data_IF_968461270691
#
_entry.id   IF_968461270691
#
_cell.length_a   1.000
_cell.length_b   1.000
_cell.length_c   1.000
_cell.angle_alpha   90.00
_cell.angle_beta   90.00
_cell.angle_gamma   90.00
#
_symmetry.space_group_name_H-M   'P 1'
#
loop_
_entity.id
_entity.type
_entity.pdbx_description
1 polymer ?
#
# COMPACT_ATOMS: atom_id res chain seq x y z
N UNK A 1 -2.16 -14.47 11.74
CA UNK A 1 -2.33 -14.86 10.25
C UNK A 1 -1.30 -14.88 9.71
N UNK A 2 -0.80 -16.04 8.43
CA UNK A 2 0.65 -15.70 7.79
C UNK A 2 0.35 -15.71 6.41
N UNK A 3 1.05 -14.66 5.59
CA UNK A 3 0.54 -14.82 4.00
C UNK A 3 2.23 -15.66 3.59
N UNK A 4 2.26 -16.52 2.07
CA UNK A 4 2.69 -17.11 1.83
C UNK A 4 3.92 -16.34 1.73
N UNK A 5 4.53 -14.92 1.69
CA UNK A 5 5.58 -14.59 1.58
C UNK A 5 6.64 -14.60 2.80
N UNK A 6 5.70 -14.88 4.17
CA UNK A 6 6.13 -14.65 4.93
C UNK A 6 6.74 -16.11 5.77
N UNK A 7 6.01 -16.91 4.83
CA UNK A 7 6.51 -18.85 4.71
C UNK A 7 7.99 -18.73 4.17
N UNK A 8 7.70 -18.16 2.64
CA UNK A 8 8.74 -18.39 1.71
C UNK A 8 10.10 -17.55 1.68
N UNK A 9 10.08 -16.84 2.45
CA UNK A 9 10.86 -15.86 2.07
C UNK A 9 11.59 -15.45 3.96
N UNK A 10 12.90 -15.16 3.58
CA UNK A 10 13.31 -15.33 5.42
C UNK A 10 14.57 -14.19 4.89
N UNK A 11 14.38 -13.28 5.42
CA UNK A 11 15.08 -11.76 5.41
C UNK A 11 16.15 -11.73 6.88
N UNK A 12 17.28 -11.80 6.60
CA UNK A 12 18.20 -11.61 7.74
C UNK A 12 17.68 -10.34 8.63
N UNK A 13 17.83 -10.66 10.49
CA UNK A 13 17.41 -10.19 11.19
C UNK A 13 18.51 -9.25 11.38
N UNK A 14 17.91 -7.79 11.54
CA UNK A 14 18.86 -6.78 12.30
C UNK A 14 18.37 -6.69 13.23
N UNK A 15 20.07 -5.70 13.73
CA UNK A 15 20.06 -5.11 15.30
C UNK A 15 19.09 -3.84 15.90
N UNK A 16 18.47 -3.82 16.75
CA UNK A 16 17.87 -2.58 17.46
C UNK A 16 18.93 -1.63 17.43
N UNK A 17 18.48 -0.01 17.24
CA UNK A 17 19.35 0.96 17.78
C UNK A 17 19.58 1.12 18.85
N UNK A 18 21.04 1.14 19.23
CA UNK A 18 21.21 1.07 20.43
C UNK A 18 22.06 2.77 20.62
N UNK A 19 21.47 3.48 21.52
CA UNK A 19 22.11 4.68 22.03
C UNK A 19 21.68 5.87 20.97
N UNK A 20 22.50 6.96 20.58
CA UNK A 20 22.11 8.32 20.26
C UNK A 20 23.14 8.19 18.68
N UNK A 21 22.46 8.44 17.57
CA UNK A 21 23.31 8.68 16.15
C UNK A 21 22.79 9.79 15.35
N UNK A 22 23.92 10.20 14.71
CA UNK A 22 23.54 11.05 13.43
C UNK A 22 23.47 10.59 12.10
N UNK A 23 22.79 11.25 11.51
CA UNK A 23 22.80 10.51 9.71
C UNK A 23 22.28 11.57 9.23
N UNK A 24 22.47 12.08 7.70
CA UNK A 24 22.26 12.79 6.86
C UNK A 24 19.77 12.53 6.69
N UNK A 25 20.01 10.96 6.64
CA UNK A 25 18.47 11.15 6.15
C UNK A 25 18.41 9.46 6.94
N UNK A 26 16.97 9.70 7.40
CA UNK A 26 16.55 9.08 8.12
C UNK A 26 15.30 8.82 7.61
N UNK A 27 14.98 7.39 7.10
CA UNK A 27 13.51 6.69 6.73
C UNK A 27 12.47 5.93 7.77
N UNK A 28 11.81 6.22 7.92
CA UNK A 28 11.01 5.49 8.99
C UNK A 28 10.01 4.32 8.29
N UNK A 29 10.23 3.17 8.37
CA UNK A 29 9.58 2.22 7.54
C UNK A 29 9.98 1.42 6.89
N UNK A 30 10.44 0.36 7.35
CA UNK A 30 11.12 -0.68 7.09
C UNK A 30 10.24 -1.83 5.66
N UNK A 31 9.12 -0.94 5.12
CA UNK A 31 8.63 -1.89 4.02
C UNK A 31 8.68 -1.48 2.36
N UNK A 32 8.62 -1.79 1.50
CA UNK A 32 8.90 -1.13 0.05
C UNK A 32 9.11 -0.12 -0.43
N UNK A 33 8.40 1.05 0.24
CA UNK A 33 8.91 2.01 -0.02
C UNK A 33 9.97 2.90 0.66
N UNK A 34 10.25 2.91 2.14
CA UNK A 34 11.28 3.10 2.93
C UNK A 34 12.48 2.17 2.44
N UNK A 35 12.53 0.91 2.16
CA UNK A 35 13.94 0.28 1.82
C UNK A 35 14.47 1.06 0.23
N UNK A 36 13.19 1.20 -1.07
CA UNK A 36 14.03 1.35 -2.13
C UNK A 36 14.24 2.88 -1.77
N UNK A 37 13.52 3.77 -1.06
CA UNK A 37 13.59 5.25 -1.25
C UNK A 37 15.31 5.08 -0.27
N UNK A 38 15.46 4.43 0.53
CA UNK A 38 16.94 3.97 1.39
C UNK A 38 18.11 3.87 -0.08
N UNK A 39 17.45 2.56 -0.81
CA UNK A 39 18.13 2.32 -1.63
C UNK A 39 18.50 3.22 -2.69
N UNK A 40 17.82 3.66 -3.06
CA UNK A 40 18.69 5.25 -3.87
C UNK A 40 19.11 6.14 -3.54
N UNK A 41 18.85 6.69 -2.31
CA UNK A 41 19.38 7.67 -1.66
C UNK A 41 20.84 7.08 -1.20
N UNK A 42 21.48 6.10 -0.78
CA UNK A 42 22.46 5.33 -0.70
C UNK A 42 23.46 5.69 -2.07
N UNK A 43 22.49 4.97 -2.88
CA UNK A 43 23.46 5.19 -4.24
C UNK A 43 23.68 6.77 -4.97
N UNK A 44 22.86 7.62 -4.53
CA UNK A 44 23.08 8.96 -4.32
C UNK A 44 24.36 9.64 -3.58
N UNK A 45 24.59 8.89 -3.08
CA UNK A 45 26.08 8.76 -1.80
C UNK A 45 25.66 9.36 -0.43
N UNK A 46 24.30 9.45 -0.25
CA UNK A 46 23.97 9.75 1.05
C UNK A 46 23.81 9.09 2.28
N UNK A 47 24.38 9.34 3.34
CA UNK A 47 24.33 8.50 4.41
C UNK A 47 22.92 8.19 5.33
N UNK A 48 22.02 7.01 4.96
CA UNK A 48 20.75 6.93 5.35
C UNK A 48 20.60 5.77 6.17
N UNK A 49 19.38 6.06 7.28
CA UNK A 49 19.32 5.11 8.42
C UNK A 49 17.90 4.77 8.09
N UNK A 50 17.25 3.54 8.17
CA UNK A 50 16.68 3.22 7.70
C UNK A 50 15.75 2.83 9.45
N UNK A 51 14.73 3.01 10.08
CA UNK A 51 14.11 2.84 11.32
C UNK A 51 12.27 1.99 10.83
N UNK A 52 12.86 0.70 11.81
CA UNK A 52 11.63 -0.24 11.45
C UNK A 52 11.27 -0.64 12.96
N UNK A 53 9.59 -0.60 13.03
CA UNK A 53 9.45 -1.12 14.22
C UNK A 53 9.34 -2.47 14.71
N UNK A 54 9.07 -3.26 13.52
CA UNK A 54 8.91 -4.45 13.67
C UNK A 54 10.15 -5.18 13.04
N UNK A 55 9.73 -5.72 11.42
CA UNK A 55 10.94 -6.62 10.91
C UNK A 55 10.74 -5.74 9.81
N UNK A 56 11.56 -5.58 8.51
CA UNK A 56 11.66 -5.63 7.47
C UNK A 56 10.50 -6.37 6.39
N UNK A 57 9.73 -5.28 5.87
CA UNK A 57 8.35 -5.77 4.72
C UNK A 57 7.56 -6.46 5.95
N UNK A 58 7.63 -6.53 7.34
CA UNK A 58 6.42 -6.95 7.94
C UNK A 58 5.02 -6.29 7.89
N UNK A 59 5.23 -5.12 7.55
CA UNK A 59 3.72 -4.44 7.75
C UNK A 59 3.10 -4.68 6.39
N UNK A 60 2.24 -3.62 5.59
CA UNK A 60 1.30 -4.50 4.20
C UNK A 60 2.82 -4.90 3.22
N UNK A 61 3.68 -4.30 3.14
CA UNK A 61 4.53 -5.41 2.22
C UNK A 61 4.66 -6.40 2.01
N UNK A 62 4.39 -7.68 3.27
CA UNK A 62 4.17 -8.94 3.55
C UNK A 62 2.68 -9.27 3.43
N UNK A 63 1.97 -8.56 3.32
CA UNK A 63 0.25 -9.05 2.81
C UNK A 63 -0.17 -8.71 1.79
N UNK A 64 0.14 -8.04 0.93
CA UNK A 64 -0.01 -7.56 -0.59
C UNK A 64 -0.02 -9.10 -1.22
N UNK A 65 -0.85 -8.96 -2.05
CA UNK A 65 -1.07 -9.65 -3.59
C UNK A 65 0.32 -9.61 -4.61
N UNK A 66 1.33 -8.68 -4.16
CA UNK A 66 2.56 -8.75 -5.27
C UNK A 66 2.32 -8.28 -6.42
N UNK A 67 1.12 -7.62 -7.31
CA UNK A 67 1.44 -7.11 -8.48
C UNK A 67 1.91 -5.97 -8.55
N UNK A 68 3.04 -6.24 -9.61
CA UNK A 68 3.46 -5.17 -9.99
C UNK A 68 3.23 -4.52 -11.36
N UNK A 69 2.05 -2.97 -11.46
CA UNK A 69 1.46 -2.82 -12.27
C UNK A 69 1.04 -1.50 -12.55
N UNK A 70 0.87 -0.34 -13.60
CA UNK A 70 0.57 0.83 -13.88
C UNK A 70 -1.11 0.50 -14.38
N UNK A 71 -1.56 -1.03 -13.72
CA UNK A 71 -3.04 -1.02 -14.25
C UNK A 71 -3.76 -0.53 -12.86
N UNK A 72 -4.30 0.51 -12.46
CA UNK A 72 -4.87 0.85 -11.21
C UNK A 72 -6.22 1.13 -11.16
N UNK A 73 -7.12 -0.06 -11.27
CA UNK A 73 -8.28 0.28 -11.32
C UNK A 73 -8.81 1.12 -12.62
N UNK A 74 -10.46 1.51 -12.68
CA UNK A 74 -10.85 2.80 -13.60
C UNK A 74 -10.23 3.87 -13.49
N UNK A 75 -9.04 4.28 -13.20
CA UNK A 75 -8.01 5.46 -12.54
C UNK A 75 -8.08 6.71 -13.79
N UNK A 76 -7.67 6.11 -15.34
CA UNK A 76 -7.51 6.79 -15.96
C UNK A 76 -8.24 7.86 -16.83
N UNK A 77 -9.76 7.54 -16.63
CA UNK A 77 -10.67 7.95 -17.43
C UNK A 77 -10.97 9.19 -16.31
N UNK A 78 -10.91 8.54 -15.18
CA UNK A 78 -11.53 9.38 -13.61
C UNK A 78 -10.13 10.67 -13.88
N UNK A 79 -9.18 10.64 -13.60
CA UNK A 79 -7.79 11.44 -13.37
C UNK A 79 -7.96 12.23 -14.83
N UNK A 80 -8.42 11.68 -16.11
CA UNK A 80 -8.39 12.94 -17.39
C UNK A 80 -9.60 14.18 -16.68
N UNK A 81 -10.76 13.68 -16.52
CA UNK A 81 -11.72 14.27 -16.13
C UNK A 81 -11.38 15.30 -14.75
N UNK A 82 -10.31 14.75 -13.61
CA UNK A 82 -10.83 15.42 -12.05
C UNK A 82 -9.70 16.59 -11.93
N UNK A 83 -8.18 15.78 -12.55
CA UNK A 83 -7.24 16.46 -12.49
C UNK A 83 -6.36 17.18 -13.47
N UNK A 84 -6.59 16.58 -15.10
CA UNK A 84 -6.65 16.91 -16.37
C UNK A 84 -5.44 15.78 -16.75
N UNK A 85 -5.49 16.01 -18.64
CA UNK A 85 -5.04 14.71 -19.23
C UNK A 85 -3.16 14.59 -18.68
N UNK A 86 -2.73 16.16 -18.71
CA UNK A 86 -1.41 16.19 -18.74
C UNK A 86 -0.72 15.61 -17.30
N UNK A 87 -1.59 15.79 -15.96
CA UNK A 87 -1.42 15.26 -15.02
C UNK A 87 -2.03 13.57 -14.79
N UNK A 88 -3.13 13.01 -15.59
CA UNK A 88 -3.01 12.07 -15.76
C UNK A 88 -2.31 11.00 -16.26
N UNK A 89 -1.69 11.67 -17.34
CA UNK A 89 -0.47 11.02 -17.76
C UNK A 89 1.14 11.10 -17.58
N UNK A 90 1.42 12.23 -16.32
CA UNK A 90 2.45 12.05 -15.57
C UNK A 90 2.56 10.98 -14.52
N UNK A 91 1.22 10.46 -14.26
CA UNK A 91 0.66 9.95 -13.14
C UNK A 91 0.65 8.40 -13.95
N UNK A 92 0.29 8.14 -15.30
CA UNK A 92 0.29 6.88 -15.77
C UNK A 92 1.65 6.25 -15.91
N UNK A 93 2.49 7.34 -16.69
CA UNK A 93 3.91 7.52 -17.13
C UNK A 93 4.78 7.01 -15.70
N UNK A 94 4.79 7.77 -14.41
CA UNK A 94 5.31 7.54 -13.25
C UNK A 94 5.35 5.80 -12.90
N UNK A 95 4.36 5.38 -13.20
CA UNK A 95 3.75 3.82 -12.74
C UNK A 95 4.35 3.31 -13.55
N UNK A 96 4.35 3.28 -15.31
CA UNK A 96 4.59 2.57 -15.75
C UNK A 96 6.57 2.42 -15.90
N UNK A 97 6.78 3.25 -15.56
CA UNK A 97 8.30 3.36 -15.39
C UNK A 97 9.02 2.73 -14.17
N UNK A 98 7.93 2.50 -12.98
CA UNK A 98 8.41 2.10 -11.73
C UNK A 98 8.25 0.64 -12.12
N UNK A 99 7.37 0.02 -12.81
CA UNK A 99 6.89 -1.35 -13.35
C UNK A 99 8.52 -1.56 -14.41
N UNK A 100 8.86 -1.40 -15.02
CA UNK A 100 9.68 -1.43 -16.28
C UNK A 100 11.41 -1.54 -15.37
N UNK A 101 11.45 -0.53 -13.88
CA UNK A 101 12.43 -0.43 -12.98
C UNK A 101 12.88 -1.81 -12.14
N UNK A 102 11.56 -2.19 -11.43
CA UNK A 102 11.71 -3.53 -11.16
C UNK A 102 12.55 -4.35 -11.52
N UNK A 103 11.98 -4.85 -12.79
CA UNK A 103 13.01 -5.47 -13.74
C UNK A 103 14.27 -5.17 -14.41
N UNK A 104 14.35 -4.26 -13.89
CA UNK A 104 15.92 -3.86 -14.58
C UNK A 104 16.90 -4.19 -13.10
N UNK A 105 16.80 -3.35 -12.14
CA UNK A 105 16.96 -3.84 -10.88
C UNK A 105 17.43 -5.61 -10.64
N UNK A 106 15.97 -6.27 -11.18
CA UNK A 106 16.18 -7.55 -10.69
C UNK A 106 16.97 -7.72 -11.79
N UNK A 107 17.02 -7.79 -12.80
CA UNK A 107 18.18 -7.95 -13.66
C UNK A 107 20.12 -7.72 -13.60
N UNK A 108 20.16 -6.12 -12.85
CA UNK A 108 20.94 -5.73 -12.62
C UNK A 108 21.74 -6.46 -10.88
N UNK A 109 20.97 -6.55 -10.51
CA UNK A 109 21.59 -7.83 -9.27
C UNK A 109 21.06 -9.12 -9.12
N UNK A 110 20.88 -9.08 -10.11
CA UNK A 110 20.49 -11.12 -10.22
C UNK A 110 19.56 -11.28 -9.32
N UNK A 111 18.80 -10.60 -8.58
CA UNK A 111 17.75 -11.26 -7.46
C UNK A 111 16.75 -11.97 -7.65
N UNK A 112 17.09 -13.30 -6.95
CA UNK A 112 16.00 -14.23 -7.18
C UNK A 112 14.89 -14.31 -5.64
N UNK A 113 13.66 -13.60 -6.51
CA UNK A 113 12.18 -13.13 -6.27
C UNK A 113 11.10 -13.35 -6.84
N UNK A 114 11.27 -14.84 -7.84
CA UNK A 114 10.04 -15.15 -8.54
C UNK A 114 9.59 -14.18 -9.59
N UNK A 115 10.03 -13.35 -9.89
CA UNK A 115 10.25 -12.07 -11.31
C UNK A 115 9.35 -12.87 -12.28
N UNK A 116 8.34 -12.40 -12.42
CA UNK A 116 7.52 -13.13 -13.56
C UNK A 116 7.06 -11.94 -14.54
N UNK A 117 7.06 -11.78 -15.95
CA UNK A 117 6.02 -10.97 -16.71
C UNK A 117 5.15 -11.33 -16.69
N UNK A 118 4.05 -10.63 -16.19
CA UNK A 118 2.78 -11.18 -16.57
C UNK A 118 1.69 -10.08 -17.45
N UNK A 119 0.48 -10.39 -17.89
CA UNK A 119 -0.22 -9.06 -18.46
C UNK A 119 -1.32 -9.19 -17.28
N UNK A 120 -1.85 -7.96 -16.87
CA UNK A 120 -2.72 -7.54 -15.53
C UNK A 120 -4.01 -6.85 -16.79
N UNK A 121 -5.12 -7.64 -16.40
CA UNK A 121 -6.07 -7.32 -16.81
C UNK A 121 -7.39 -6.80 -15.73
N UNK A 122 -8.01 -5.75 -15.88
CA UNK A 122 -9.05 -5.03 -15.38
C UNK A 122 -10.17 -5.53 -16.31
N UNK A 123 -11.17 -6.82 -15.62
CA UNK A 123 -12.35 -7.75 -16.31
C UNK A 123 -13.85 -6.97 -15.28
N UNK A 124 -15.09 -7.09 -16.07
CA UNK A 124 -16.23 -6.88 -15.43
C UNK A 124 -16.93 -8.16 -16.28
N UNK A 125 -17.80 -8.73 -15.54
CA UNK A 125 -19.05 -9.81 -15.66
C UNK A 125 -20.46 -9.46 -15.56
N UNK A 126 -20.51 -8.05 -15.86
CA UNK A 126 -21.79 -7.26 -15.80
C UNK A 126 -21.71 -6.43 -17.12
N UNK A 127 -20.70 -5.52 -17.19
CA UNK A 127 -20.94 -4.93 -18.32
C UNK A 127 -19.36 -4.27 -18.68
N UNK A 128 -19.11 -4.09 -19.94
CA UNK A 128 -17.61 -3.41 -20.95
C UNK A 128 -17.60 -2.13 -21.08
N UNK A 129 -18.62 -1.05 -21.27
CA UNK A 129 -18.62 0.18 -21.39
C UNK A 129 -17.66 1.10 -20.98
N UNK A 130 -17.70 0.89 -19.23
CA UNK A 130 -17.06 1.53 -18.27
C UNK A 130 -15.25 0.84 -18.58
N UNK A 131 -15.22 -0.47 -19.34
CA UNK A 131 -13.47 -1.26 -19.02
C UNK A 131 -13.02 -0.30 -20.82
N UNK A 132 -14.10 -0.56 -21.37
CA UNK A 132 -13.73 0.65 -22.90
C UNK A 132 -13.01 1.72 -22.85
N UNK A 133 -13.95 2.78 -22.27
CA UNK A 133 -13.14 4.01 -21.88
C UNK A 133 -12.40 4.02 -20.88
N UNK A 134 -11.89 3.26 -20.34
CA UNK A 134 -10.28 3.15 -19.42
C UNK A 134 -9.48 2.85 -20.69
N UNK A 135 -9.65 1.76 -21.28
CA UNK A 135 -8.72 1.29 -22.12
C UNK A 135 -8.41 2.49 -22.96
N UNK A 136 -9.32 2.95 -23.22
CA UNK A 136 -8.78 4.14 -24.44
C UNK A 136 -8.17 5.68 -23.66
N UNK A 137 -8.35 5.86 -22.14
CA UNK A 137 -8.50 6.82 -22.18
C UNK A 137 -6.75 6.31 -21.36
N UNK A 138 -6.23 5.07 -21.09
CA UNK A 138 -5.04 4.25 -21.04
C UNK A 138 -4.14 4.78 -21.99
N UNK A 139 -4.83 4.10 -22.98
CA UNK A 139 -3.98 4.33 -24.21
C UNK A 139 -3.66 5.54 -24.64
N UNK A 140 -4.86 6.75 -25.07
CA UNK A 140 -4.08 8.38 -25.19
C UNK A 140 -3.29 8.98 -24.45
N UNK A 141 -2.89 8.34 -23.10
CA UNK A 141 -2.36 8.67 -21.72
C UNK A 141 -0.82 8.14 -22.32
N UNK A 142 -0.75 7.14 -23.20
CA UNK A 142 0.46 6.56 -23.63
C UNK A 142 1.00 5.47 -23.01
N UNK A 143 -0.36 4.55 -22.33
CA UNK A 143 0.08 3.23 -21.91
C UNK A 143 -0.01 2.21 -22.20
N UNK A 144 0.46 0.93 -22.01
CA UNK A 144 0.47 -0.55 -22.97
C UNK A 144 -0.45 -0.59 -22.89
N UNK A 145 -2.41 -0.19 -22.81
CA UNK A 145 -3.90 -0.59 -22.94
C UNK A 145 -4.35 -1.41 -23.98
N UNK A 146 -5.37 -1.92 -24.03
CA UNK A 146 -6.02 -2.05 -25.01
C UNK A 146 -7.70 -2.99 -24.49
N UNK A 147 -8.85 -2.80 -25.14
CA UNK A 147 -9.99 -3.84 -24.35
C UNK A 147 -9.74 -4.76 -25.49
N UNK A 148 -9.98 -6.16 -24.20
CA UNK A 148 -10.10 -7.55 -25.23
C UNK A 148 -11.27 -7.86 -24.93
N UNK A 149 -11.97 -8.75 -25.61
CA UNK A 149 -13.39 -9.67 -25.45
C UNK A 149 -13.41 -10.83 -24.22
N UNK A 150 -12.20 -11.39 -24.55
CA UNK A 150 -11.66 -12.53 -24.22
C UNK A 150 -10.88 -12.57 -22.66
N UNK A 151 -10.84 -13.66 -22.00
CA UNK A 151 -9.72 -13.88 -20.95
C UNK A 151 -9.17 -15.36 -20.77
N UNK A 152 -8.27 -16.11 -20.29
CA UNK A 152 -7.89 -17.03 -19.51
C UNK A 152 -8.87 -17.44 -18.13
N UNK A 153 -10.02 -16.51 -17.45
CA UNK A 153 -10.72 -17.36 -16.63
C UNK A 153 -11.83 -17.68 -16.54
N UNK A 154 -11.51 -18.99 -15.47
CA UNK A 154 -12.64 -19.89 -15.43
C UNK A 154 -14.32 -19.83 -15.75
N UNK A 155 -14.70 -18.70 -16.05
CA UNK A 155 -15.77 -18.07 -16.49
C UNK A 155 -15.78 -16.26 -17.31
N UNK A 156 -16.85 -16.94 -18.04
CA UNK A 156 -16.95 -15.81 -19.31
C UNK A 156 -17.23 -14.18 -18.40
N UNK A 157 -16.25 -13.18 -19.20
CA UNK A 157 -16.35 -11.82 -19.05
C UNK A 157 -17.23 -10.77 -19.90
N UNK A 158 -17.71 -9.75 -19.82
CA UNK A 158 -17.97 -8.67 -21.01
C UNK A 158 -17.11 -8.10 -22.01
N UNK A 159 -16.13 -8.27 -20.96
CA UNK A 159 -14.68 -7.50 -21.58
C UNK A 159 -13.70 -7.43 -20.43
N UNK A 160 -12.32 -6.85 -20.58
CA UNK A 160 -11.38 -6.22 -19.80
C UNK A 160 -10.73 -5.44 -20.12
N UNK A 161 -9.39 -4.62 -19.70
CA UNK A 161 -8.58 -3.78 -20.24
C UNK A 161 -7.46 -4.63 -19.94
N UNK A 162 -6.75 -4.98 -21.08
CA UNK A 162 -5.16 -5.93 -20.74
C UNK A 162 -4.12 -4.50 -20.94
N UNK A 163 -3.31 -4.44 -19.77
CA UNK A 163 -2.32 -3.74 -20.06
C UNK A 163 -1.05 -4.68 -19.87
N UNK A 164 0.14 -4.55 -20.91
CA UNK A 164 0.93 -5.37 -21.36
C UNK A 164 2.19 -5.20 -20.59
N UNK A 165 3.15 -6.13 -20.69
CA UNK A 165 4.43 -5.96 -19.58
C UNK A 165 4.29 -5.49 -18.49
N UNK A 166 3.34 -5.72 -17.99
CA UNK A 166 3.21 -5.84 -16.20
C UNK A 166 3.97 -7.04 -15.96
N UNK A 167 4.10 -7.13 -14.45
CA UNK A 167 5.25 -7.88 -13.61
C UNK A 167 4.34 -9.05 -12.55
N UNK A 168 4.83 -10.04 -11.72
CA UNK A 168 4.74 -10.24 -10.34
C UNK A 168 6.13 -10.86 -9.65
N UNK A 169 5.93 -10.77 -8.24
CA UNK A 169 7.00 -11.17 -7.68
C UNK A 169 6.64 -12.25 -6.75
N UNK A 170 8.02 -11.88 -5.87
CA UNK A 170 7.47 -12.43 -3.88
C UNK A 170 8.59 -10.68 -3.64
N UNK A 171 7.60 -9.92 -3.02
CA UNK A 171 7.84 -9.09 -2.25
C UNK A 171 8.86 -9.05 -1.01
N UNK A 172 8.73 -10.22 -0.36
CA UNK A 172 10.34 -10.06 1.01
C UNK A 172 11.77 -10.86 0.38
N UNK A 173 11.50 -11.72 -0.69
CA UNK A 173 12.88 -12.24 -1.62
C UNK A 173 13.66 -10.73 -2.04
N UNK A 174 12.78 -9.87 -2.91
CA UNK A 174 13.43 -8.96 -3.60
C UNK A 174 13.80 -8.19 -2.43
N UNK A 175 12.74 -7.56 -1.26
CA UNK A 175 13.33 -7.08 0.35
C UNK A 175 15.02 -7.65 0.67
N UNK A 176 14.86 -8.48 0.93
CA UNK A 176 16.00 -9.05 1.61
C UNK A 176 17.34 -9.02 0.76
N UNK A 177 17.44 -8.81 -0.74
CA UNK A 177 18.48 -8.77 -1.54
C UNK A 177 18.93 -7.21 -1.39
N UNK A 178 17.31 -6.26 -1.91
CA UNK A 178 17.75 -4.72 -1.98
C UNK A 178 18.06 -4.35 -0.80
N UNK A 179 17.85 -4.56 0.37
CA UNK A 179 18.06 -4.08 1.81
C UNK A 179 19.18 -4.60 2.55
N UNK A 180 20.09 -5.48 1.58
CA UNK A 180 21.57 -6.37 1.90
C UNK A 180 22.45 -5.77 2.65
N UNK A 181 22.84 -4.17 1.66
CA UNK A 181 24.19 -3.39 1.98
C UNK A 181 23.22 -2.07 3.21
N UNK A 182 21.92 -1.95 3.25
CA UNK A 182 21.40 -1.04 3.79
C UNK A 182 21.54 -1.09 5.82
N UNK A 183 21.58 0.57 6.21
CA UNK A 183 21.97 0.30 7.52
C UNK A 183 20.42 0.73 8.04
N UNK A 184 20.28 -0.15 8.82
CA UNK A 184 18.38 -1.22 9.01
C UNK A 184 18.75 -1.26 10.49
N UNK A 185 17.56 -0.83 11.49
CA UNK A 185 17.56 -1.26 13.10
C UNK A 185 15.71 -1.51 12.82
N UNK A 186 16.11 -2.57 13.33
CA UNK A 186 14.71 -3.02 13.78
C UNK A 186 14.37 -3.66 14.95
N UNK A 187 12.98 -3.22 15.47
CA UNK A 187 12.07 -3.55 16.78
C UNK A 187 12.65 -2.19 17.16
N UNK A 188 12.47 -1.37 16.28
CA UNK A 188 12.89 0.14 16.97
C UNK A 188 11.83 1.13 16.43
N UNK A 189 10.78 1.32 17.21
CA UNK A 189 9.68 2.35 16.81
C UNK A 189 10.05 3.53 17.16
N UNK A 190 9.72 4.44 16.07
CA UNK A 190 10.06 6.38 16.42
C UNK A 190 8.24 6.45 16.84
N UNK A 191 8.87 7.09 18.32
CA UNK A 191 7.82 7.58 19.25
C UNK A 191 6.63 9.07 18.81
N UNK A 192 8.20 9.73 18.05
CA UNK A 192 8.04 11.06 18.09
C UNK A 192 9.04 11.86 16.94
N UNK A 193 8.39 12.93 16.14
CA UNK A 193 9.48 13.83 15.43
C UNK A 193 9.76 14.81 15.69
N UNK A 194 10.54 15.57 16.16
CA UNK A 194 10.36 17.08 16.36
C UNK A 194 11.81 17.81 16.03
N UNK A 195 11.68 18.49 14.78
CA UNK A 195 12.70 19.18 14.05
C UNK A 195 13.49 18.14 13.69
N UNK A 196 14.65 18.28 13.71
CA UNK A 196 15.87 17.22 13.49
C UNK A 196 15.86 15.87 13.94
N UNK A 197 15.23 15.86 15.56
CA UNK A 197 15.46 14.54 16.07
C UNK A 197 14.06 13.71 15.97
N UNK A 198 14.57 12.68 15.69
CA UNK A 198 13.86 11.62 15.53
C UNK A 198 14.00 10.63 16.56
N UNK A 199 13.13 10.53 17.60
CA UNK A 199 12.84 9.49 19.05
C UNK A 199 12.10 8.38 18.81
N UNK A 200 13.14 7.34 19.27
CA UNK A 200 12.68 5.89 19.26
C UNK A 200 12.74 5.41 20.82
N UNK A 201 11.75 3.89 20.97
CA UNK A 201 11.76 3.43 21.78
C UNK A 201 13.03 2.98 22.63
N UNK A 202 14.22 3.39 22.02
CA UNK A 202 15.62 2.84 21.97
C UNK A 202 16.67 3.81 22.07
N UNK A 203 16.19 4.89 21.91
CA UNK A 203 17.29 5.88 21.39
C UNK A 203 16.90 7.02 20.42
N UNK A 204 17.43 8.31 20.15
CA UNK A 204 17.50 9.22 19.19
C UNK A 204 18.89 9.53 18.41
N UNK A 205 17.71 9.50 17.04
CA UNK A 205 18.63 9.94 15.72
C UNK A 205 18.86 11.23 15.40
N UNK A 206 19.69 11.90 15.53
CA UNK A 206 19.64 13.09 14.67
C UNK A 206 19.92 13.19 12.74
N UNK A 207 18.95 13.60 12.42
CA UNK A 207 18.74 13.76 11.00
C UNK A 207 18.60 15.17 10.17
N UNK A 208 19.47 15.58 9.17
CA UNK A 208 19.03 16.45 8.12
C UNK A 208 17.82 16.35 7.58
N UNK A 209 17.46 15.19 7.19
CA UNK A 209 16.13 15.01 6.57
C UNK A 209 15.25 14.05 6.84
N UNK A 210 13.97 13.78 6.85
CA UNK A 210 13.51 12.78 7.68
C UNK A 210 12.39 12.58 6.47
N UNK A 211 12.50 11.11 5.72
CA UNK A 211 11.38 10.25 5.05
C UNK A 211 10.31 9.33 5.76
N UNK A 212 8.82 9.97 5.86
CA UNK A 212 7.88 9.08 6.38
C UNK A 212 7.38 8.22 5.45
N UNK A 213 7.69 6.48 5.41
CA UNK A 213 7.29 6.05 4.79
C UNK A 213 6.96 4.66 5.58
N UNK A 214 5.93 4.93 6.75
CA UNK A 214 5.26 4.19 7.73
C UNK A 214 4.26 3.94 7.63
N UNK A 215 3.75 3.83 6.18
CA UNK A 215 2.14 2.92 5.61
C UNK A 215 0.90 4.17 5.97
N UNK A 216 0.45 4.57 6.78
CA UNK A 216 -0.06 5.91 7.49
C UNK A 216 1.04 6.75 8.21
N UNK A 217 0.93 7.84 7.42
CA UNK A 217 1.75 8.81 9.09
C UNK A 217 1.07 9.05 10.26
N UNK A 218 2.24 9.18 10.85
CA UNK A 218 1.51 9.02 12.65
C UNK A 218 1.69 10.76 12.62
N UNK A 219 2.42 11.76 12.13
CA UNK A 219 2.55 13.12 12.58
C UNK A 219 1.32 13.78 12.05
N UNK A 220 0.79 14.22 13.02
CA UNK A 220 -0.62 14.50 13.09
C UNK A 220 -0.36 15.82 12.58
N UNK A 221 0.25 17.03 12.64
CA UNK A 221 0.81 18.33 12.50
C UNK A 221 1.80 18.55 11.88
N UNK A 222 2.39 19.17 11.14
CA UNK A 222 1.32 20.05 10.35
C UNK A 222 1.06 19.17 8.66
N UNK A 223 0.99 17.81 9.08
CA UNK A 223 0.80 17.07 7.46
C UNK A 223 -1.09 16.89 7.25
N UNK A 224 -1.69 17.10 8.13
CA UNK A 224 -3.29 16.51 8.54
C UNK A 224 -3.72 15.52 7.59
N UNK A 225 -3.04 14.64 7.16
CA UNK A 225 -2.91 13.30 6.86
C UNK A 225 -4.43 12.59 7.14
N UNK A 226 -4.79 12.60 8.25
CA UNK A 226 -5.61 12.13 9.12
C UNK A 226 -6.86 12.80 8.05
N UNK A 227 -7.36 14.02 7.81
CA UNK A 227 -8.20 14.57 7.27
C UNK A 227 -8.24 14.67 5.67
N UNK A 228 -6.93 13.57 4.94
CA UNK A 228 -6.57 13.68 3.32
C UNK A 228 -7.00 11.75 3.31
N UNK A 229 -7.03 11.25 4.20
CA UNK A 229 -7.15 9.72 3.70
C UNK A 229 -7.70 8.97 4.90
N UNK A 230 -8.50 7.99 4.38
CA UNK A 230 -8.66 6.60 5.15
C UNK A 230 -7.84 5.45 5.10
N UNK A 231 -8.12 4.21 5.91
CA UNK A 231 -7.67 2.73 5.10
C UNK A 231 -9.11 2.19 4.75
N UNK A 232 -8.66 1.37 3.93
CA UNK A 232 -9.25 -0.12 3.28
C UNK A 232 -9.01 -0.90 3.32
N UNK A 233 -9.83 -1.93 3.75
CA UNK A 233 -9.14 -3.84 3.94
C UNK A 233 -9.79 -4.80 3.06
N UNK A 234 -9.00 -5.74 2.38
CA UNK A 234 -9.34 -7.00 1.55
C UNK A 234 -8.95 -8.03 2.30
N UNK A 235 -9.10 -9.30 1.71
CA UNK A 235 -9.25 -10.17 2.25
C UNK A 235 -8.68 -11.19 0.93
N UNK A 236 -7.56 -11.90 1.61
CA UNK A 236 -6.87 -12.95 0.76
C UNK A 236 -7.02 -14.78 1.27
N UNK A 237 -7.24 -15.25 0.20
CA UNK A 237 -7.21 -16.48 0.48
C UNK A 237 -6.45 -17.59 -0.66
N UNK A 238 -5.57 -18.16 -0.15
CA UNK A 238 -4.78 -19.44 -0.88
C UNK A 238 -4.72 -20.07 -1.17
N UNK A 239 -4.94 -21.20 -2.21
CA UNK A 239 -5.39 -22.17 -2.60
C UNK A 239 -4.43 -22.61 -3.10
N UNK A 240 -4.09 -23.70 -3.37
CA UNK A 240 -3.37 -24.81 -4.16
C UNK A 240 -3.93 -26.57 -3.86
N UNK A 241 -3.73 -27.51 -5.01
CA UNK A 241 -2.70 -26.77 -6.55
C UNK A 241 -4.16 -26.07 -7.39
N UNK A 242 -3.70 -24.92 -8.12
CA UNK A 242 -4.69 -24.35 -9.23
C UNK A 242 -3.71 -24.14 -10.18
N UNK A 243 -3.97 -24.55 -11.33
CA UNK A 243 -3.12 -24.08 -12.43
C UNK A 243 -3.21 -22.53 -12.94
N UNK A 244 -2.02 -22.89 -13.74
CA UNK A 244 -1.42 -20.87 -13.33
C UNK A 244 -2.16 -20.47 -14.64
N UNK A 245 -2.89 -19.49 -14.27
CA UNK A 245 -3.64 -18.58 -15.08
C UNK A 245 -2.41 -17.86 -15.78
N UNK A 246 -2.67 -17.51 -16.76
CA UNK A 246 -1.77 -16.59 -17.99
C UNK A 246 -1.42 -15.01 -17.86
N UNK A 247 -2.17 -14.79 -16.59
CA UNK A 247 -2.45 -13.06 -16.20
C UNK A 247 -2.28 -12.89 -14.75
N UNK A 248 -2.53 -11.42 -14.24
CA UNK A 248 -2.88 -11.01 -13.51
C UNK A 248 -4.44 -10.55 -13.44
N UNK A 249 -5.55 -10.84 -12.82
CA UNK A 249 -6.90 -10.53 -12.66
C UNK A 249 -7.23 -9.45 -11.69
N UNK A 250 -8.38 -8.56 -11.74
CA UNK A 250 -8.63 -7.45 -10.99
C UNK A 250 -10.33 -7.30 -11.87
N UNK A 251 -11.57 -8.35 -11.10
CA UNK A 251 -12.93 -7.74 -10.97
C UNK A 251 -12.99 -6.22 -10.84
N UNK A 252 -13.87 -5.11 -11.35
CA UNK A 252 -14.49 -3.75 -11.24
C UNK A 252 -15.43 -3.68 -10.89
N UNK A 253 -16.64 -5.04 -10.52
CA UNK A 253 -17.72 -5.08 -10.06
C UNK A 253 -17.78 -5.08 -8.64
N UNK A 254 -19.03 -4.74 -8.15
CA UNK A 254 -18.98 -4.65 -6.44
C UNK A 254 -18.87 -5.46 -6.06
N UNK A 255 -19.07 -7.07 -5.93
CA UNK A 255 -18.95 -8.58 -5.41
C UNK A 255 -17.71 -9.36 -6.58
N UNK A 256 -16.86 -8.35 -7.05
CA UNK A 256 -15.73 -8.99 -8.10
C UNK A 256 -14.19 -9.74 -6.95
N UNK A 257 -13.70 -10.72 -7.71
CA UNK A 257 -12.95 -11.22 -7.12
C UNK A 257 -11.46 -10.43 -8.11
N UNK A 258 -10.03 -11.07 -7.42
CA UNK A 258 -9.03 -10.92 -7.61
C UNK A 258 -8.08 -12.10 -7.60
N UNK A 259 -7.42 -12.18 -9.09
CA UNK A 259 -6.68 -13.31 -9.22
C UNK A 259 -5.19 -13.58 -9.41
N UNK A 260 -4.24 -14.49 -9.05
CA UNK A 260 -2.96 -13.89 -9.37
C UNK A 260 -2.25 -15.38 -8.92
N UNK A 261 -1.53 -15.82 -9.51
CA UNK A 261 -0.73 -17.40 -9.40
C UNK A 261 0.53 -16.73 -8.65
N UNK A 262 1.20 -17.60 -7.81
CA UNK A 262 2.92 -17.94 -7.28
C UNK A 262 3.30 -19.43 -7.18
N UNK A 263 3.41 -19.84 -8.45
CA UNK A 263 3.53 -21.31 -8.93
C UNK A 263 2.57 -21.72 -9.23
N UNK A 264 2.00 -23.11 -8.64
CA UNK A 264 0.82 -23.91 -8.72
C UNK A 264 -0.24 -23.30 -7.35
N UNK A 265 -0.17 -22.06 -6.65
CA UNK A 265 -0.95 -21.24 -5.72
C UNK A 265 -1.29 -20.24 -6.32
N UNK A 266 -2.60 -20.27 -5.88
CA UNK A 266 -3.78 -19.26 -6.46
C UNK A 266 -3.84 -18.25 -5.04
N UNK A 267 -3.56 -16.70 -5.32
CA UNK A 267 -3.79 -15.57 -4.22
C UNK A 267 -5.43 -14.96 -5.40
N UNK A 268 -6.34 -16.18 -4.14
CA UNK A 268 -7.74 -15.09 -4.53
C UNK A 268 -8.27 -13.52 -3.68
N UNK A 269 -8.36 -12.73 -3.99
CA UNK A 269 -8.73 -11.54 -3.27
C UNK A 269 -9.82 -11.01 -3.44
N UNK A 270 -10.38 -10.52 -2.07
CA UNK A 270 -12.11 -10.02 -2.49
C UNK A 270 -12.18 -9.26 -1.02
N UNK A 271 -13.42 -8.91 -1.26
CA UNK A 271 -14.56 -7.77 -0.01
C UNK A 271 -13.49 -6.47 0.38
N UNK A 272 -13.29 -5.95 -0.78
CA UNK A 272 -12.52 -4.19 0.15
C UNK A 272 -13.72 -3.56 1.04
N UNK A 273 -13.15 -2.76 1.83
CA UNK A 273 -13.98 -2.58 2.84
C UNK A 273 -13.84 -1.12 3.49
N UNK A 274 -14.33 0.14 4.28
CA UNK A 274 -13.30 0.97 5.23
C UNK A 274 -13.23 0.03 6.33
N UNK A 275 -11.75 0.31 6.86
CA UNK A 275 -11.12 -0.30 7.84
C UNK A 275 -12.11 -0.60 8.96
N UNK A 276 -12.84 -0.96 9.87
CA UNK A 276 -13.49 -0.51 11.03
C UNK A 276 -14.75 -0.22 10.85
N UNK A 277 -15.54 -0.59 10.12
CA UNK A 277 -16.68 -1.35 9.10
C UNK A 277 -16.68 -2.33 9.11
N UNK A 278 -17.67 -3.16 10.00
CA UNK A 278 -17.06 -4.91 9.88
C UNK A 278 -18.60 -4.94 8.59
N UNK A 279 -18.07 -6.01 7.72
CA UNK A 279 -18.25 -6.84 6.19
C UNK A 279 -19.63 -7.29 6.98
N UNK A 280 -21.17 -7.35 6.30
CA UNK A 280 -22.33 -8.10 6.72
C UNK A 280 -22.24 -9.54 6.66
N UNK A 281 -21.15 -9.91 5.52
CA UNK A 281 -21.01 -12.01 5.06
C UNK A 281 -19.52 -11.57 5.36
N UNK A 282 -18.91 -13.05 5.78
CA UNK A 282 -17.64 -13.53 6.09
C UNK A 282 -16.95 -13.66 4.61
N UNK A 283 -16.24 -12.36 4.42
CA UNK A 283 -15.34 -13.00 3.12
C UNK A 283 -14.64 -14.20 2.52
N UNK A 284 -14.31 -14.33 3.87
CA UNK A 284 -13.63 -16.00 3.53
C UNK A 284 -14.50 -17.06 3.39
N UNK A 285 -15.62 -17.15 3.98
CA UNK A 285 -16.61 -17.84 4.04
C UNK A 285 -17.05 -17.70 2.59
N UNK A 286 -17.93 -16.04 1.82
CA UNK A 286 -18.13 -16.10 0.46
C UNK A 286 -16.31 -16.50 -0.47
N UNK A 287 -15.56 -16.29 -0.25
CA UNK A 287 -14.13 -16.37 -1.21
C UNK A 287 -14.39 -18.46 -1.06
N UNK A 288 -14.76 -18.89 0.20
CA UNK A 288 -14.03 -20.43 0.21
C UNK A 288 -15.64 -20.89 -1.07
N UNK A 289 -16.83 -20.42 -0.90
CA UNK A 289 -18.15 -20.98 -1.92
C UNK A 289 -17.33 -20.77 -3.75
N UNK A 290 -17.07 -19.55 -3.39
CA UNK A 290 -16.16 -19.04 -4.81
C UNK A 290 -15.01 -20.43 -5.63
N UNK A 291 -14.26 -20.56 -4.51
CA UNK A 291 -13.45 -21.50 -5.10
C UNK A 291 -13.75 -22.99 -4.91
N UNK A 292 -14.59 -23.55 -4.26
CA UNK A 292 -15.17 -24.86 -4.36
C UNK A 292 -16.02 -24.53 -5.97
N UNK A 293 -16.24 -23.30 -6.07
CA UNK A 293 -17.13 -23.52 -7.56
C UNK A 293 -15.98 -23.64 -8.83
N UNK A 294 -14.81 -22.74 -8.78
CA UNK A 294 -14.23 -22.53 -9.86
C UNK A 294 -12.75 -23.40 -10.12
N UNK A 295 -12.32 -24.43 -8.68
CA UNK A 295 -11.13 -24.89 -8.53
C UNK A 295 -11.28 -25.89 -7.60
N UNK A 296 -12.64 -26.88 -7.91
CA UNK A 296 -13.06 -27.77 -7.04
C UNK A 296 -11.59 -28.50 -6.87
N UNK A 297 -10.94 -28.72 -6.93
CA UNK A 297 -9.64 -29.62 -6.35
C UNK A 297 -8.60 -28.60 -5.77
N UNK A 298 -8.83 -27.27 -5.19
CA UNK A 298 -7.77 -26.96 -4.51
C UNK A 298 -8.21 -26.53 -3.43
N UNK A 299 -7.33 -26.84 -2.40
CA UNK A 299 -7.51 -26.76 -0.68
C UNK A 299 -7.04 -25.49 -0.31
N UNK A 300 -7.37 -24.78 0.52
CA UNK A 300 -7.07 -23.69 1.44
C UNK A 300 -5.77 -23.89 1.97
N UNK A 301 -4.64 -23.28 1.70
CA UNK A 301 -3.65 -23.44 2.62
C UNK A 301 -3.18 -22.43 3.38
N UNK A 302 -3.69 -21.11 3.26
CA UNK A 302 -3.53 -20.10 3.92
C UNK A 302 -4.37 -18.87 3.70
N UNK A 303 -5.01 -17.73 4.88
CA UNK A 303 -5.79 -16.58 4.83
C UNK A 303 -5.05 -15.81 5.11
N UNK A 304 -4.90 -14.30 4.94
CA UNK A 304 -4.40 -12.90 5.53
C UNK A 304 -5.47 -12.31 4.79
N UNK A 305 -5.56 -10.91 5.65
CA UNK A 305 -6.19 -9.17 5.29
C UNK A 305 -5.03 -8.46 5.19
N UNK A 306 -4.72 -7.91 4.00
CA UNK A 306 -4.49 -6.62 3.46
C UNK A 306 -5.30 -5.01 3.69
N UNK A 307 -4.18 -4.31 4.63
CA UNK A 307 -4.94 -2.72 4.75
C UNK A 307 -4.33 -1.69 3.95
N UNK A 308 -5.28 -1.24 3.23
CA UNK A 308 -4.82 0.30 2.37
C UNK A 308 -4.56 1.39 2.32
N UNK A 309 -3.95 2.71 2.51
CA UNK A 309 -4.14 4.03 2.72
C UNK A 309 -4.35 4.42 1.64
N UNK A 310 -6.00 4.66 1.89
CA UNK A 310 -6.77 5.74 -0.07
C UNK A 310 -6.74 6.85 0.50
N UNK A 311 -6.24 7.66 -0.81
CA UNK A 311 -6.05 9.32 -1.16
C UNK A 311 -7.60 9.52 -1.49
N UNK A 312 -8.14 11.02 -1.17
CA UNK A 312 -9.76 11.18 -1.61
C UNK A 312 -9.44 11.21 -3.10
N UNK A 313 -8.51 11.69 -3.52
CA UNK A 313 -8.41 11.55 -5.35
C UNK A 313 -8.07 10.89 -6.09
N UNK A 314 -7.39 9.42 -5.09
CA UNK A 314 -6.36 8.66 -5.89
C UNK A 314 -5.34 8.60 -6.00
N UNK A 315 -4.64 9.38 -5.69
CA UNK A 315 -3.47 10.09 -6.01
C UNK A 315 -2.54 9.65 -4.80
N UNK A 316 -1.57 8.88 -4.85
CA UNK A 316 -0.14 9.41 -3.90
C UNK A 316 0.22 10.08 -3.45
N UNK A 317 0.71 10.32 -2.17
CA UNK A 317 1.35 11.95 -1.66
C UNK A 317 2.67 11.10 -1.35
N UNK A 318 3.55 11.90 -2.30
CA UNK A 318 4.57 11.30 -2.50
C UNK A 318 5.86 12.89 -2.36
N UNK A 319 6.41 13.45 -1.95
CA UNK A 319 7.29 14.39 -1.49
C UNK A 319 7.30 14.90 -0.22
N UNK A 320 7.81 16.82 -0.05
CA UNK A 320 7.87 17.34 0.65
C UNK A 320 6.52 17.01 1.76
N UNK A 321 6.75 16.76 2.45
CA UNK A 321 5.66 16.40 3.93
C UNK A 321 4.74 17.34 4.25
N UNK A 322 4.98 18.30 4.52
CA UNK A 322 4.31 20.03 4.78
C UNK A 322 5.11 21.40 4.33
N UNK A 323 4.41 21.90 3.94
CA UNK A 323 5.30 23.31 3.44
C UNK A 323 5.63 23.72 4.63
N UNK A 324 5.56 24.12 5.57
CA UNK A 324 5.70 24.60 6.86
C UNK A 324 7.33 23.13 7.46
N UNK A 325 7.63 22.53 6.72
CA UNK A 325 8.95 21.34 7.21
C UNK A 325 9.64 20.98 5.85
N UNK A 326 9.84 21.55 4.83
CA UNK A 326 10.57 21.48 4.11
C UNK A 326 11.60 20.12 3.83
N UNK A 327 12.29 19.83 5.43
CA UNK A 327 13.59 18.66 5.56
C UNK A 327 12.74 17.49 5.90
N UNK A 328 11.55 17.12 6.10
CA UNK A 328 10.68 16.31 5.93
C UNK A 328 9.63 15.76 4.59
N UNK A 329 9.87 14.68 4.27
CA UNK A 329 8.95 13.76 3.31
C UNK A 329 8.47 12.99 3.74
N UNK A 330 7.26 12.46 2.63
CA UNK A 330 6.40 11.17 2.71
C UNK A 330 6.12 10.64 1.21
N UNK A 331 6.22 9.40 1.83
CA UNK A 331 5.90 8.46 0.42
C UNK A 331 4.52 7.31 1.15
N UNK A 332 2.92 7.55 1.26
CA UNK A 332 1.90 7.25 1.61
C UNK A 332 0.79 7.11 0.46
N UNK A 333 -0.41 6.63 0.90
CA UNK A 333 -1.58 6.57 0.05
C UNK A 333 -1.40 6.14 -0.83
N UNK A 334 -0.63 4.94 -1.35
CA UNK A 334 -0.93 3.97 -2.50
C UNK A 334 -1.95 3.41 -3.00
N UNK A 335 -3.33 3.21 -2.15
CA UNK A 335 -4.52 2.50 -2.76
C UNK A 335 -4.54 1.44 -3.22
N UNK A 336 -3.95 0.50 -2.71
CA UNK A 336 -4.06 -0.97 -3.28
C UNK A 336 -2.61 -1.43 -4.28
N UNK A 337 -1.78 -0.17 -4.58
CA UNK A 337 -0.66 -0.24 -5.63
C UNK A 337 0.11 0.03 -5.38
N UNK A 338 0.82 -0.52 -3.83
CA UNK A 338 2.34 -0.09 -3.32
C UNK A 338 3.27 -0.53 -3.86
N UNK A 339 3.43 -1.69 -4.91
CA UNK A 339 4.71 -1.90 -5.46
C UNK A 339 4.72 -1.16 -6.77
N UNK A 340 4.48 -0.74 -7.31
CA UNK A 340 4.31 0.53 -8.64
C UNK A 340 4.73 2.35 -7.75
N UNK A 341 3.94 2.37 -6.56
CA UNK A 341 3.96 3.41 -6.42
C UNK A 341 4.94 3.63 -5.15
N UNK A 342 5.56 2.80 -4.60
CA UNK A 342 6.92 2.55 -3.95
C UNK A 342 7.87 2.53 -4.96
N UNK A 343 7.83 2.08 -6.05
CA UNK A 343 9.22 2.70 -6.63
C UNK A 343 9.54 3.56 -7.34
N UNK A 344 7.99 3.89 -7.61
CA UNK A 344 7.93 6.09 -7.99
C UNK A 344 7.95 6.31 -6.91
N UNK A 345 8.12 6.44 -5.83
CA UNK A 345 8.20 7.12 -4.35
C UNK A 345 9.99 7.37 -4.49
N UNK A 346 9.77 6.24 -4.56
CA UNK A 346 11.66 6.23 -3.89
C UNK A 346 12.09 6.66 -5.03
N UNK A 347 11.93 6.54 -6.48
CA UNK A 347 13.01 7.45 -7.98
C UNK A 347 12.42 9.01 -7.62
N UNK A 348 11.30 9.74 -6.93
CA UNK A 348 10.77 10.47 -6.55
C UNK A 348 11.36 11.98 -5.48
N UNK A 349 11.34 10.88 -4.49
CA UNK A 349 11.76 11.15 -3.79
C UNK A 349 13.44 11.44 -2.70
N UNK A 350 14.39 10.90 -3.73
CA UNK A 350 15.69 10.04 -3.70
C UNK A 350 16.18 11.46 -4.89
N UNK A 351 15.50 11.64 -6.10
CA UNK A 351 15.86 13.19 -6.69
C UNK A 351 15.25 14.60 -5.64
N UNK A 352 14.11 14.61 -5.20
CA UNK A 352 13.71 16.11 -4.41
C UNK A 352 15.26 16.23 -2.88
N UNK A 353 15.58 14.76 -2.54
CA UNK A 353 16.34 15.39 -1.47
C UNK A 353 17.91 15.37 -1.55
N UNK A 354 18.04 15.15 -2.85
CA UNK A 354 19.20 15.34 -3.83
C UNK A 354 19.47 16.85 -4.37
N UNK A 355 18.16 17.53 -4.08
CA UNK A 355 17.72 19.56 -4.40
C UNK A 355 17.29 18.84 -5.66
N UNK A 356 17.23 17.87 -6.62
CA UNK A 356 16.84 17.50 -8.20
C UNK A 356 15.38 17.84 -8.21
N UNK A 357 14.54 18.61 -9.45
CA UNK A 357 13.47 18.20 -9.30
C UNK A 357 12.80 17.15 -10.90
N UNK A 358 12.07 16.44 -10.52
CA UNK A 358 11.05 15.87 -11.50
C UNK A 358 9.88 15.95 -12.36
N UNK A 359 9.46 15.91 -13.32
CA UNK A 359 8.64 16.57 -13.95
C UNK A 359 7.12 15.73 -13.01
N UNK A 360 7.21 14.89 -12.47
CA UNK A 360 6.05 14.00 -11.34
C UNK A 360 5.89 14.91 -10.17
N UNK A 361 6.88 15.48 -9.73
CA UNK A 361 6.51 16.50 -8.23
C UNK A 361 5.17 17.30 -7.58
N UNK A 362 4.80 17.75 -8.98
CA UNK A 362 3.57 18.31 -8.95
C UNK A 362 2.05 17.64 -8.60
N UNK A 363 2.34 16.36 -9.43
CA UNK A 363 1.45 15.25 -9.71
C UNK A 363 0.92 14.85 -8.15
N UNK A 364 2.33 14.06 -7.63
CA UNK A 364 2.30 13.58 -5.97
C UNK A 364 2.64 14.56 -5.32
N UNK A 365 2.62 15.45 -5.18
CA UNK A 365 2.70 16.59 -4.35
C UNK A 365 0.98 16.21 -3.25
N UNK A 366 2.04 16.30 -1.84
CA UNK A 366 1.11 16.03 -0.41
C UNK A 366 0.44 17.33 -0.29
N UNK A 367 0.99 19.35 -1.34
CA UNK A 367 0.37 20.08 -1.20
C UNK A 367 0.05 20.58 -2.33
N UNK A 368 -0.45 19.09 -3.11
CA UNK A 368 -1.77 19.31 -4.47
C UNK A 368 -2.98 19.80 -3.96
N UNK A 369 -3.46 20.57 -4.63
CA UNK A 369 -5.23 21.03 -3.99
C UNK A 369 -5.61 20.22 -5.45
N UNK A 370 -6.68 19.34 -5.12
CA UNK A 370 -7.48 18.75 -6.68
C UNK A 370 -9.10 18.98 -5.75
N UNK A 371 -9.70 19.84 -5.44
CA UNK A 371 -10.95 20.22 -5.06
C UNK A 371 -12.23 19.37 -5.45
N UNK A 372 -12.33 19.44 -7.04
CA UNK A 372 -13.08 18.56 -7.81
C UNK A 372 -12.76 16.97 -7.86
N UNK A 373 -11.49 16.67 -7.34
CA UNK A 373 -11.18 15.05 -7.47
C UNK A 373 -11.89 14.26 -6.15
N UNK A 374 -11.80 15.31 -4.70
CA UNK A 374 -11.84 15.06 -3.39
C UNK A 374 -13.05 15.40 -2.79
N UNK A 375 -13.92 16.38 -3.58
CA UNK A 375 -15.35 16.81 -2.41
C UNK A 375 -15.93 15.86 -1.58
N UNK A 376 -16.15 15.00 -2.80
CA UNK A 376 -17.33 13.91 -2.39
C UNK A 376 -17.05 13.15 -1.23
N UNK A 377 -15.69 12.40 -1.46
CA UNK A 377 -14.83 11.83 -0.41
C UNK A 377 -14.76 12.47 0.57
N UNK A 378 -14.20 13.38 0.98
CA UNK A 378 -14.03 14.85 1.90
C UNK A 378 -15.31 14.83 2.41
N UNK A 379 -16.50 14.91 2.39
CA UNK A 379 -17.47 15.21 3.12
C UNK A 379 -18.06 13.74 3.63
N UNK A 380 -17.99 12.51 2.78
CA UNK A 380 -17.76 11.67 3.62
C UNK A 380 -16.79 10.93 4.85
N UNK A 381 -15.76 11.52 4.33
CA UNK A 381 -14.52 10.94 5.40
C UNK A 381 -14.80 12.07 6.45
N UNK A 382 -15.21 13.04 6.63
CA UNK A 382 -15.52 13.89 7.54
C UNK A 382 -16.57 13.84 8.29
N UNK A 383 -17.55 13.26 7.74
CA UNK A 383 -19.05 12.62 8.26
C UNK A 383 -18.65 11.43 9.55
N UNK A 384 -17.75 10.42 8.39
CA UNK A 384 -17.30 9.25 9.47
C UNK A 384 -16.11 9.41 10.75
N UNK A 385 -15.58 10.60 10.33
CA UNK A 385 -14.47 10.92 11.24
C UNK A 385 -15.63 11.29 12.44
N UNK A 386 -16.16 12.83 12.29
CA UNK A 386 -16.81 13.36 13.38
C UNK A 386 -18.31 12.09 14.21
N UNK A 387 -18.21 10.98 13.30
CA UNK A 387 -19.31 9.89 14.38
C UNK A 387 -18.28 9.00 15.29
N UNK A 388 -17.13 8.32 14.30
CA UNK A 388 -16.16 7.79 15.20
C UNK A 388 -16.12 8.58 16.86
N UNK A 389 -15.31 9.86 16.64
CA UNK A 389 -15.39 10.81 17.90
C UNK A 389 -16.56 11.52 18.54
N UNK A 390 -17.50 11.34 18.53
CA UNK A 390 -19.17 11.41 19.19
C UNK A 390 -19.42 10.12 19.86
N UNK A 391 -18.76 8.83 19.09
CA UNK A 391 -19.16 7.58 19.89
C UNK A 391 -18.36 7.33 20.66
N UNK A 392 -16.90 7.78 20.62
CA UNK A 392 -15.89 7.95 21.73
C UNK A 392 -15.55 8.74 23.27
N UNK A 393 -16.91 9.80 22.89
CA UNK A 393 -17.43 10.49 24.49
C UNK A 393 -18.47 8.98 25.22
N UNK A 394 -18.77 8.03 24.65
CA UNK A 394 -19.64 7.42 25.32
C UNK A 394 -19.24 6.34 26.29
N UNK A 395 -19.77 6.56 27.40
CA UNK A 395 -19.13 5.63 29.06
C UNK A 395 -19.35 4.32 28.39
N UNK A 396 -17.83 3.12 28.73
CA UNK A 396 -17.70 2.21 28.76
C UNK A 396 -17.07 2.16 27.25
N UNK A 397 -16.90 3.27 26.20
CA UNK A 397 -16.31 3.53 24.78
C UNK A 397 -14.83 3.10 24.91
N UNK A 398 -14.07 1.80 24.02
CA UNK A 398 -12.59 1.32 23.93
C UNK A 398 -12.34 2.51 22.67
N UNK A 399 -11.70 3.67 23.43
CA UNK A 399 -11.19 4.58 22.38
C UNK A 399 -9.52 4.58 21.78
N UNK A 400 -9.57 5.01 20.55
CA UNK A 400 -8.00 4.83 20.01
C UNK A 400 -7.50 6.06 20.14
N UNK A 401 -6.35 5.22 20.40
CA UNK A 401 -5.32 6.33 21.46
C UNK A 401 -4.88 7.57 20.48
N UNK A 402 -4.58 7.25 18.85
CA UNK A 402 -4.61 8.25 18.20
C UNK A 402 -5.44 9.66 17.85
N UNK A 403 -6.60 9.73 18.03
CA UNK A 403 -7.53 10.75 18.07
C UNK A 403 -8.70 10.37 18.98
N UNK A 404 -8.84 9.81 19.82
CA UNK A 404 -10.01 9.36 20.51
C UNK A 404 -11.27 8.68 19.76
N UNK A 405 -10.99 8.51 18.74
CA UNK A 405 -12.59 7.49 18.17
C UNK A 405 -12.47 6.42 18.98
N UNK A 406 -14.08 6.52 18.89
CA UNK A 406 -14.45 4.42 19.51
C UNK A 406 -13.89 3.76 18.36
N UNK A 407 -13.04 2.39 19.05
CA UNK A 407 -13.21 1.30 18.42
C UNK A 407 -13.98 0.07 17.90
N UNK A 408 -13.82 -0.75 16.88
CA UNK A 408 -15.12 -1.76 16.69
C UNK A 408 -14.49 -2.86 16.62
N UNK A 409 -14.61 -4.07 17.03
CA UNK A 409 -14.27 -5.07 16.97
C UNK A 409 -14.68 -5.86 15.83
N UNK A 410 -13.39 -6.29 14.51
CA UNK A 410 -13.24 -7.45 14.04
C UNK A 410 -13.79 -9.05 13.97
N UNK A 411 -14.82 -9.12 13.96
CA UNK A 411 -14.91 -10.83 14.23
C UNK A 411 -13.95 -11.62 13.47
N UNK A 412 -14.03 -11.55 12.44
CA UNK A 412 -13.41 -12.31 11.41
C UNK A 412 -11.84 -12.44 10.83
N UNK A 413 -11.58 -10.92 11.62
CA UNK A 413 -9.57 -10.41 12.20
C UNK A 413 -9.45 -10.67 13.39
N UNK A 414 -10.50 -10.96 14.32
CA UNK A 414 -10.18 -11.12 15.68
C UNK A 414 -9.25 -9.78 16.43
N UNK A 415 -9.76 -8.64 16.28
CA UNK A 415 -9.07 -7.75 16.20
C UNK A 415 -10.11 -6.22 16.54
N UNK A 416 -9.15 -5.46 17.13
CA UNK A 416 -10.20 -4.08 17.68
C UNK A 416 -9.46 -3.11 16.13
N UNK A 417 -10.45 -2.39 15.42
CA UNK A 417 -10.65 -1.25 14.59
C UNK A 417 -10.85 -0.16 14.66
N UNK A 418 -10.31 0.99 14.44
CA UNK A 418 -10.01 2.36 14.05
C UNK A 418 -11.51 2.66 13.20
N UNK A 419 -12.54 2.84 13.27
CA UNK A 419 -13.21 3.57 11.46
C UNK A 419 -13.04 4.72 11.04
N UNK A 420 -12.29 5.71 12.07
CA UNK A 420 -11.54 7.11 11.63
C UNK A 420 -10.44 7.23 10.82
N UNK A 421 -9.17 6.26 11.00
CA UNK A 421 -7.61 6.29 10.51
C UNK A 421 -7.11 4.85 10.43
N UNK A 422 -8.01 3.90 10.93
CA UNK A 422 -8.07 2.10 10.66
C UNK A 422 -6.63 1.61 11.52
N UNK A 423 -6.37 2.20 12.80
CA UNK A 423 -5.29 1.90 13.69
C UNK A 423 -6.00 0.68 14.26
N UNK A 424 -4.97 -0.47 14.63
CA UNK A 424 -6.20 -1.82 14.56
C UNK A 424 -4.48 -2.54 15.87
N UNK A 425 -5.51 -2.92 16.59
CA UNK A 425 -4.75 -3.70 17.92
C UNK A 425 -5.51 -5.24 18.09
N UNK A 426 -4.60 -5.49 18.43
CA UNK A 426 -4.80 -7.40 18.99
C UNK A 426 -5.66 -7.23 19.86
N UNK A 427 -6.37 -8.43 20.20
CA UNK A 427 -7.17 -9.13 21.47
C UNK A 427 -6.78 -8.30 22.91
N UNK A 428 -5.61 -8.10 23.10
CA UNK A 428 -4.79 -7.66 24.39
C UNK A 428 -4.20 -6.39 24.24
N UNK A 429 -5.09 -5.58 23.23
CA UNK A 429 -4.70 -4.30 22.94
C UNK A 429 -3.17 -3.86 22.75
N UNK A 430 -2.58 -4.78 21.99
CA UNK A 430 -1.54 -4.36 21.62
C UNK A 430 -1.46 -4.12 19.91
N UNK A 431 -0.76 -2.52 19.64
CA UNK A 431 -1.39 -2.05 18.61
C UNK A 431 -0.39 -2.87 17.33
N UNK A 432 -1.12 -3.63 16.34
CA UNK A 432 -0.89 -4.00 15.64
C UNK A 432 -0.62 -3.57 13.93
N UNK A 433 -1.56 -2.01 13.63
CA UNK A 433 -1.48 -1.36 12.85
C UNK A 433 -1.38 -0.02 13.12
N UNK A 434 -0.96 1.14 12.47
CA UNK A 434 -1.07 2.36 12.81
C UNK A 434 -1.68 3.04 12.32
N UNK A 435 -2.23 4.39 12.10
CA UNK A 435 -0.96 5.59 13.09
C UNK A 435 -1.05 5.39 14.22
N UNK A 436 -1.55 4.93 15.31
CA UNK A 436 -2.11 4.92 16.39
C UNK A 436 -0.23 4.68 16.98
N UNK A 437 0.37 5.21 18.04
CA UNK A 437 1.93 5.18 18.30
C UNK A 437 1.94 3.82 19.55
N UNK A 438 0.82 4.26 20.56
CA UNK A 438 0.35 3.77 21.60
C UNK A 438 -0.61 2.18 21.98
N UNK A 439 -0.15 0.92 22.51
CA UNK A 439 -1.28 0.33 22.61
C UNK A 439 -2.47 0.53 23.53
N UNK A 440 -3.55 -0.08 23.59
CA UNK A 440 -5.11 0.23 24.37
C UNK A 440 -4.28 -0.12 25.48
N UNK A 441 -4.65 0.93 27.10
CA UNK A 441 -4.22 -0.04 28.04
C UNK A 441 -5.34 -1.16 28.08
N UNK A 442 -5.19 -2.64 28.83
CA UNK A 442 -6.34 -3.24 29.43
C UNK A 442 -7.17 -2.87 30.00
N UNK A 443 -8.47 -2.80 29.96
CA UNK A 443 -9.69 -2.57 30.91
C UNK A 443 -9.71 -4.42 31.18
N UNK A 444 -9.05 -4.62 32.58
CA UNK A 444 -9.63 -5.89 33.01
C UNK A 444 -11.23 -6.27 33.29
#
# INVERSE_FOLDING_TARGET
MRSIWTETAQIPRRNPLTGNKRTEVVVIGGGMAGILTAFYLQRHGIHVVVLEANRIGSGQTGYTTAKITSQHNLIYSKLEKTVGKEAARLYGKANQLAVEEYGKLIKRYSIQCHYEQKDAYLYSVQESEKLLKEAESAKRLGLPASFVRETKLPFQVHGAVRFTGQAQFNPLEFLRDISAGLTVYERTRVVKVQGHEVVTDKGVIKADKVVFASHYPFVNVPGFYFAKMYQEKSYVLELEPVEALDGMYLGVDKKAYSFRNYGDRLLLGYGSHRTGKAPAENPFSTMKQVAEHLFPQAEERGRWTAQDCITLDGIPYIGTYSFFRPDWYVATGFGKWGMSSSMAAAKILSMQITGKRTPYDAVFSPQRHHLKASALKFAGHGLESVKGLAGGTMPGAINCPHLGCRMVWNRYDKRWECPCHGSGFEINGKICAGPAQQSIPFID
#
